data_IF_392252462511
#
_entry.id   IF_392252462511
#
_cell.length_a   1.000
_cell.length_b   1.000
_cell.length_c   1.000
_cell.angle_alpha   90.00
_cell.angle_beta   90.00
_cell.angle_gamma   90.00
#
_symmetry.space_group_name_H-M   'P 1'
#
loop_
_entity.id
_entity.type
_entity.pdbx_description
1 polymer ?
#
# COMPACT_ATOMS: atom_id res chain seq x y z
N UNK A 1 19.80 7.98 9.49
CA UNK A 1 18.76 6.78 8.54
C UNK A 1 18.90 7.89 7.16
N UNK A 2 19.03 7.32 5.77
CA UNK A 2 18.61 7.52 4.52
C UNK A 2 17.39 8.58 4.48
N UNK A 3 17.44 9.39 4.05
CA UNK A 3 16.50 10.46 3.29
C UNK A 3 15.23 9.38 2.84
N UNK A 4 14.17 9.70 3.10
CA UNK A 4 12.60 9.11 2.34
C UNK A 4 12.59 7.80 3.67
N UNK A 5 13.08 7.28 4.40
CA UNK A 5 13.01 5.73 5.09
C UNK A 5 12.31 6.27 6.05
N UNK A 6 10.66 5.22 6.18
CA UNK A 6 9.88 5.55 7.44
C UNK A 6 9.99 4.26 8.19
N UNK A 7 9.45 4.14 9.34
CA UNK A 7 8.98 3.43 10.57
C UNK A 7 7.75 3.25 10.66
N UNK A 8 7.38 2.34 11.65
CA UNK A 8 5.51 1.99 11.50
C UNK A 8 4.90 3.39 12.13
N UNK A 9 6.07 3.93 13.35
CA UNK A 9 5.58 5.46 13.70
C UNK A 9 5.12 6.29 13.03
N UNK A 10 5.90 6.58 11.96
CA UNK A 10 6.00 7.66 10.85
C UNK A 10 5.08 7.66 9.51
N UNK A 11 5.10 5.72 9.31
CA UNK A 11 3.68 5.75 8.40
C UNK A 11 2.36 6.06 8.95
N UNK A 12 2.00 5.45 10.41
CA UNK A 12 0.74 5.45 11.07
C UNK A 12 0.60 7.67 10.94
N UNK A 13 1.13 7.97 10.37
CA UNK A 13 1.07 9.24 10.55
C UNK A 13 0.43 10.06 9.25
N UNK A 14 0.55 8.90 8.44
CA UNK A 14 -0.06 9.28 6.62
C UNK A 14 -1.07 8.58 6.51
N UNK A 15 -1.56 7.44 7.01
CA UNK A 15 -2.72 6.38 6.68
C UNK A 15 -3.50 6.41 7.94
N UNK A 16 -4.53 6.19 8.03
CA UNK A 16 -5.45 5.82 9.19
C UNK A 16 -5.52 4.02 9.67
N UNK A 17 -4.98 3.22 8.71
CA UNK A 17 -5.02 1.92 8.91
C UNK A 17 -4.04 1.52 10.46
N UNK A 18 -4.79 0.54 10.45
CA UNK A 18 -4.49 -0.15 12.07
C UNK A 18 -4.52 -1.89 11.69
N UNK A 19 -3.76 -2.17 13.00
CA UNK A 19 -3.75 -3.51 12.96
C UNK A 19 -5.59 -3.83 12.64
N UNK A 20 -5.76 -5.60 12.60
CA UNK A 20 -5.18 -6.29 11.43
C UNK A 20 -5.24 -5.33 9.96
N UNK A 21 -5.31 -4.37 9.49
CA UNK A 21 -5.50 -4.59 8.33
C UNK A 21 -4.35 -3.30 7.59
N UNK A 22 -3.55 -2.95 8.76
CA UNK A 22 -2.40 -1.86 8.17
C UNK A 22 -0.95 -3.12 7.56
N UNK A 23 -0.90 -2.78 5.88
CA UNK A 23 -0.25 -4.20 5.45
C UNK A 23 0.91 -3.25 4.67
N UNK A 24 1.61 -2.45 5.38
CA UNK A 24 2.81 -2.01 5.23
C UNK A 24 3.72 -1.83 6.32
N UNK A 25 5.31 -2.25 6.23
CA UNK A 25 5.82 -2.22 7.59
C UNK A 25 7.05 -1.34 7.39
N UNK A 26 7.53 -1.10 6.36
CA UNK A 26 8.63 0.14 6.02
C UNK A 26 8.75 0.59 5.05
N UNK A 27 8.73 1.79 4.87
CA UNK A 27 8.85 3.08 3.33
C UNK A 27 10.35 2.79 2.95
N UNK A 28 11.27 2.67 2.38
CA UNK A 28 12.03 2.41 1.89
C UNK A 28 12.77 3.70 0.66
N UNK A 29 11.68 3.99 0.16
CA UNK A 29 11.76 5.39 -0.64
C UNK A 29 11.00 6.58 -0.99
N UNK A 30 10.72 7.92 -1.01
CA UNK A 30 9.98 8.52 -1.53
C UNK A 30 10.59 9.41 -2.41
N UNK A 31 9.57 9.96 -3.37
CA UNK A 31 10.28 11.21 -4.06
C UNK A 31 8.87 11.86 -3.70
N UNK A 32 8.18 13.18 -3.41
CA UNK A 32 7.31 14.06 -3.41
C UNK A 32 6.93 14.35 -4.85
N UNK A 33 5.40 13.92 -5.30
CA UNK A 33 4.51 13.99 -6.30
C UNK A 33 5.52 13.01 -7.58
N UNK A 34 5.65 11.97 -7.00
CA UNK A 34 6.31 11.09 -7.92
C UNK A 34 6.54 9.53 -7.92
N UNK A 35 7.30 8.95 -7.14
CA UNK A 35 7.25 7.59 -6.65
C UNK A 35 7.47 7.48 -5.06
N UNK A 36 7.38 6.12 -4.97
CA UNK A 36 7.42 5.42 -3.47
C UNK A 36 7.96 4.37 -3.71
N UNK A 37 8.89 3.57 -2.67
CA UNK A 37 8.96 2.13 -2.35
C UNK A 37 8.83 1.73 -0.71
N UNK A 38 7.69 0.74 -1.15
CA UNK A 38 7.77 0.32 0.70
C UNK A 38 7.90 -1.37 0.61
N UNK A 39 7.90 -1.85 1.87
CA UNK A 39 7.81 -3.27 2.01
C UNK A 39 6.78 -3.80 3.10
N UNK A 40 6.01 -4.87 2.72
CA UNK A 40 5.46 -6.01 3.88
C UNK A 40 6.25 -7.44 3.75
N UNK A 41 6.12 -7.31 5.19
CA UNK A 41 7.09 -8.63 5.71
C UNK A 41 6.12 -9.90 5.91
N UNK A 42 5.78 -10.89 4.94
CA UNK A 42 4.41 -11.68 5.41
C UNK A 42 4.73 -12.96 5.77
N UNK A 43 3.84 -12.57 7.32
CA UNK A 43 4.24 -13.60 7.98
C UNK A 43 2.86 -14.65 8.79
N UNK A 44 2.82 -15.82 9.14
CA UNK A 44 1.70 -16.23 9.48
C UNK A 44 0.51 -16.20 10.60
N UNK A 45 1.30 -14.69 11.13
CA UNK A 45 0.75 -14.54 12.40
C UNK A 45 -0.28 -13.23 11.80
N UNK A 46 -0.55 -13.49 10.85
CA UNK A 46 -1.95 -12.44 9.86
C UNK A 46 -2.66 -13.46 10.13
N UNK A 47 -4.34 -12.48 10.12
CA UNK A 47 -5.58 -13.30 10.55
C UNK A 47 -6.07 -13.92 9.02
N UNK A 48 -5.64 -13.08 7.85
CA UNK A 48 -6.40 -14.20 7.00
C UNK A 48 -5.72 -15.34 6.82
N UNK A 49 -4.63 -15.46 7.37
CA UNK A 49 -4.26 -17.02 6.80
C UNK A 49 -4.63 -18.16 7.00
N UNK A 50 -5.51 -17.80 8.40
CA UNK A 50 -6.74 -19.11 8.48
C UNK A 50 -7.68 -19.38 7.75
N UNK A 51 -7.65 -18.68 6.77
CA UNK A 51 -9.06 -18.96 6.45
C UNK A 51 -8.87 -18.87 4.94
N UNK A 52 -7.50 -18.74 4.37
CA UNK A 52 -7.38 -18.44 3.09
C UNK A 52 -5.51 -19.22 2.50
N UNK A 53 -5.92 -20.34 2.86
CA UNK A 53 -6.82 -21.39 3.18
C UNK A 53 -6.32 -22.77 4.08
N UNK A 54 -6.94 -23.40 4.81
CA UNK A 54 -6.94 -24.36 5.60
C UNK A 54 -5.92 -25.15 5.20
N UNK A 55 -4.64 -25.15 5.55
CA UNK A 55 -3.53 -25.68 4.86
C UNK A 55 -2.83 -25.36 4.24
N UNK A 56 -3.12 -24.94 3.46
CA UNK A 56 -2.19 -23.77 2.43
C UNK A 56 -2.53 -21.94 2.51
N UNK A 57 -1.12 -21.73 3.60
CA UNK A 57 -1.42 -20.09 3.59
C UNK A 57 -0.86 -19.49 1.91
N UNK A 58 -1.78 -18.75 1.47
CA UNK A 58 -1.30 -17.71 0.26
C UNK A 58 -1.90 -17.04 0.54
N UNK A 59 -1.51 -15.33 0.96
CA UNK A 59 -1.54 -14.53 0.63
C UNK A 59 -2.88 -14.07 -0.06
N UNK A 60 -4.05 -13.23 0.41
CA UNK A 60 -5.17 -12.80 -1.07
C UNK A 60 -4.97 -12.01 -1.76
N UNK A 61 -4.93 -12.26 -2.84
CA UNK A 61 -4.14 -11.38 -4.18
C UNK A 61 -4.99 -9.81 -3.79
N UNK A 62 -6.43 -9.70 -3.86
CA UNK A 62 -6.54 -8.20 -3.15
C UNK A 62 -6.03 -7.80 -2.04
N UNK A 63 -5.75 -8.43 -1.22
CA UNK A 63 -5.01 -7.53 -0.47
C UNK A 63 -3.25 -7.40 -0.52
N UNK A 64 -3.37 -7.79 -1.60
CA UNK A 64 -1.79 -7.59 -1.95
C UNK A 64 -2.03 -5.95 -2.87
N UNK A 65 -3.30 -5.97 -3.48
CA UNK A 65 -3.63 -4.85 -4.17
C UNK A 65 -3.99 -3.22 -2.63
N UNK A 66 -4.19 -4.12 -1.49
CA UNK A 66 -4.76 -3.01 -0.87
C UNK A 66 -3.24 -2.85 0.29
N UNK A 67 -2.66 -3.73 -0.01
CA UNK A 67 -1.05 -3.00 0.75
C UNK A 67 -0.28 -2.33 -0.28
N UNK A 68 -0.60 -2.37 -1.86
CA UNK A 68 0.00 -1.45 -2.70
C UNK A 68 -0.70 -0.01 -2.66
N UNK A 69 -2.20 -0.04 -2.14
CA UNK A 69 -2.77 1.59 -2.09
C UNK A 69 -2.77 1.84 -0.88
N UNK A 70 -1.88 1.34 0.45
CA UNK A 70 -1.79 1.60 1.24
C UNK A 70 -0.38 2.58 1.03
N UNK A 71 1.06 1.46 0.74
CA UNK A 71 2.20 2.31 0.41
C UNK A 71 1.54 3.63 -0.62
N UNK A 72 0.78 3.44 -1.48
CA UNK A 72 0.43 4.90 -2.52
C UNK A 72 0.06 5.86 -1.80
N UNK A 73 -1.11 5.64 -0.62
CA UNK A 73 -1.72 6.32 0.19
C UNK A 73 -0.81 6.95 1.01
N UNK A 74 0.80 6.70 1.47
CA UNK A 74 1.84 7.41 1.98
C UNK A 74 2.07 8.41 1.45
N UNK A 75 2.62 7.87 0.09
CA UNK A 75 3.27 8.69 -0.89
C UNK A 75 2.32 10.07 -1.20
N UNK A 76 0.81 9.98 -1.12
CA UNK A 76 -0.13 11.10 -1.38
C UNK A 76 -0.60 12.07 -0.57
N UNK A 77 -0.45 11.20 1.02
CA UNK A 77 0.14 12.23 2.06
C UNK A 77 1.16 12.91 2.00
N UNK A 78 2.35 12.59 1.45
CA UNK A 78 3.25 13.41 1.43
C UNK A 78 3.50 14.08 0.51
N UNK A 79 3.16 14.02 -0.40
CA UNK A 79 3.15 14.53 -1.14
C UNK A 79 1.99 16.44 -1.53
N UNK A 80 0.75 15.72 -0.85
CA UNK A 80 0.11 16.89 -0.33
C UNK A 80 0.42 17.77 1.13
N UNK A 81 1.31 17.21 1.15
CA UNK A 81 1.64 17.81 2.53
C UNK A 81 0.84 17.74 3.81
N UNK A 82 -0.32 16.61 4.05
CA UNK A 82 -1.52 15.97 5.04
C UNK A 82 -0.26 15.91 6.18
N UNK A 83 -0.40 16.59 7.33
CA UNK A 83 0.65 16.94 8.70
C UNK A 83 -0.16 15.48 9.27
N UNK A 84 -1.05 14.63 9.13
CA UNK A 84 -1.25 13.63 10.32
C UNK A 84 -2.32 13.11 9.23
N UNK A 85 -2.50 11.32 9.84
CA UNK A 85 -3.78 10.44 8.83
C UNK A 85 -4.67 11.14 10.46
N UNK A 86 -5.27 11.72 9.72
CA UNK A 86 -6.62 12.42 10.59
C UNK A 86 -7.87 11.50 10.48
N UNK A 87 -8.90 11.84 11.86
CA UNK A 87 -9.73 10.77 11.09
C UNK A 87 -11.22 11.21 10.25
N UNK A 88 -10.60 12.23 9.52
CA UNK A 88 -12.02 12.83 9.23
C UNK A 88 -11.52 13.04 7.91
N UNK A 89 -10.27 12.21 7.56
CA UNK A 89 -10.21 11.99 5.78
C UNK A 89 -9.49 10.43 5.27
N UNK A 90 -10.09 10.17 4.21
CA UNK A 90 -9.82 8.72 4.01
C UNK A 90 -9.65 8.73 2.56
N UNK A 91 -8.68 7.69 1.74
CA UNK A 91 -8.36 7.47 0.84
C UNK A 91 -9.20 6.16 0.37
N UNK A 92 -9.70 6.42 -0.61
CA UNK A 92 -11.11 5.52 -1.37
C UNK A 92 -11.17 4.85 -2.25
N UNK A 93 -11.15 3.57 -2.66
CA UNK A 93 -10.60 3.48 -4.02
C UNK A 93 -11.88 4.08 -5.10
N UNK A 94 -11.67 4.27 -6.22
CA UNK A 94 -12.64 4.79 -7.12
C UNK A 94 -12.49 3.36 -8.39
N UNK A 95 -11.42 3.48 -8.81
CA UNK A 95 -11.14 2.23 -9.69
C UNK A 95 -9.90 1.59 -9.57
N UNK A 96 -10.01 0.19 -9.63
CA UNK A 96 -8.61 -0.34 -9.91
C UNK A 96 -8.50 -1.17 -11.55
N UNK A 97 -7.48 -0.90 -12.35
CA UNK A 97 -7.55 -1.31 -13.55
C UNK A 97 -6.41 -2.07 -13.72
N UNK A 98 -6.40 -2.88 -14.88
CA UNK A 98 -5.06 -3.53 -15.44
C UNK A 98 -4.86 -4.32 -14.89
N UNK A 99 -5.35 -5.29 -13.72
CA UNK A 99 -4.76 -5.89 -12.52
C UNK A 99 -4.15 -7.11 -13.14
N UNK A 100 -3.26 -8.07 -13.13
CA UNK A 100 -2.23 -9.06 -13.05
C UNK A 100 -1.85 -9.44 -11.88
N UNK A 101 -2.41 -10.43 -11.48
CA UNK A 101 -2.08 -11.54 -10.32
C UNK A 101 -0.86 -12.56 -10.89
N UNK A 102 0.51 -12.44 -10.93
CA UNK A 102 1.33 -13.08 -11.58
C UNK A 102 2.06 -14.59 -11.06
N UNK A 103 2.00 -14.31 -9.48
CA UNK A 103 2.76 -15.74 -8.84
C UNK A 103 1.62 -15.40 -6.96
N UNK A 104 1.96 -16.80 -6.62
CA UNK A 104 1.10 -16.41 -5.41
C UNK A 104 2.16 -16.01 -4.45
N UNK A 105 2.13 -15.37 -3.29
CA UNK A 105 2.49 -14.87 -1.94
C UNK A 105 2.34 -15.37 -0.99
N UNK A 106 3.52 -15.94 -0.10
CA UNK A 106 3.23 -16.68 1.06
C UNK A 106 4.19 -16.44 2.31
N UNK A 107 3.37 -16.61 3.39
CA UNK A 107 4.37 -16.64 4.85
C UNK A 107 5.73 -16.67 4.80
N UNK A 108 6.89 -15.83 5.12
CA UNK A 108 8.27 -15.76 4.95
C UNK A 108 8.78 -14.99 3.63
N UNK A 109 7.83 -14.86 2.61
CA UNK A 109 8.01 -13.94 1.78
C UNK A 109 7.84 -12.14 2.10
N UNK A 110 8.77 -11.41 1.65
CA UNK A 110 8.86 -10.03 1.85
C UNK A 110 8.38 -9.31 0.00
N UNK A 111 7.22 -8.73 0.36
CA UNK A 111 6.77 -8.36 -0.77
C UNK A 111 7.62 -6.42 -0.33
N UNK A 112 7.74 -5.99 -2.14
CA UNK A 112 8.18 -4.86 -1.93
C UNK A 112 7.67 -4.23 -3.08
N UNK A 113 6.83 -3.22 -2.58
CA UNK A 113 5.70 -2.15 -3.24
C UNK A 113 6.71 -1.26 -3.84
N UNK A 114 6.00 -0.82 -5.37
CA UNK A 114 6.85 0.03 -6.07
C UNK A 114 5.65 0.98 -6.62
N UNK A 115 5.23 2.11 -6.37
CA UNK A 115 4.25 2.86 -7.01
C UNK A 115 4.69 4.28 -7.47
N UNK A 116 4.40 4.79 -8.67
CA UNK A 116 4.42 5.87 -9.27
C UNK A 116 2.78 6.52 -9.33
N UNK A 117 3.50 7.89 -9.31
CA UNK A 117 1.54 9.10 -9.77
C UNK A 117 1.92 9.17 -10.94
N UNK A 118 0.73 8.12 -11.60
CA UNK A 118 0.43 9.00 -13.41
C UNK A 118 -0.28 10.45 -13.26
N UNK A 119 -1.05 10.41 -12.38
CA UNK A 119 -1.95 11.66 -12.34
C UNK A 119 -2.31 11.96 -11.03
N UNK A 120 -2.30 13.20 -10.92
CA UNK A 120 -3.11 13.63 -9.51
C UNK A 120 -3.19 14.96 -9.82
N UNK A 121 -4.74 15.20 -9.27
CA UNK A 121 -5.77 16.17 -9.42
C UNK A 121 -6.45 16.47 -8.48
N UNK A 122 -6.40 17.63 -7.70
CA UNK A 122 -7.48 18.35 -6.55
C UNK A 122 -7.65 16.74 -5.92
N UNK A 123 -8.87 15.77 -5.76
CA UNK A 123 -9.12 14.78 -4.94
C UNK A 123 -8.85 13.54 -5.26
N UNK A 124 -8.28 13.57 -6.42
CA UNK A 124 -7.89 12.27 -7.34
C UNK A 124 -6.75 11.81 -7.65
N UNK A 125 -6.13 10.90 -7.32
CA UNK A 125 -4.71 10.21 -7.47
C UNK A 125 -4.52 8.85 -8.39
N UNK A 126 -4.38 8.82 -9.51
CA UNK A 126 -4.16 8.00 -10.42
C UNK A 126 -2.47 7.15 -10.28
N UNK A 127 -2.68 5.99 -9.86
CA UNK A 127 -0.89 5.65 -9.84
C UNK A 127 -0.78 4.73 -10.35
N UNK A 128 0.30 3.88 -10.84
CA UNK A 128 0.82 2.61 -11.14
C UNK A 128 1.57 1.76 -10.05
N UNK A 129 1.32 0.67 -9.90
CA UNK A 129 1.64 -0.42 -8.93
C UNK A 129 2.20 -1.50 -9.48
N UNK A 130 3.52 -2.22 -8.64
CA UNK A 130 4.24 -3.58 -9.28
C UNK A 130 4.52 -3.49 -7.62
N UNK A 131 4.30 -5.09 -7.40
CA UNK A 131 4.49 -5.80 -6.45
C UNK A 131 5.40 -7.18 -6.53
N UNK A 132 6.66 -6.90 -5.80
CA UNK A 132 8.01 -7.96 -5.81
C UNK A 132 8.27 -8.71 -4.88
N UNK A 133 8.57 -10.03 -4.79
CA UNK A 133 9.37 -10.76 -4.05
C UNK A 133 10.47 -11.79 -4.93
N UNK A 134 11.63 -11.09 -3.89
CA UNK A 134 12.94 -11.88 -4.22
C UNK A 134 13.10 -11.33 -5.95
N UNK A 135 12.66 -10.01 -6.51
CA UNK A 135 12.71 -9.09 -7.79
C UNK A 135 12.02 -9.89 -9.09
N UNK A 136 10.95 -10.91 -8.23
CA UNK A 136 10.29 -11.38 -9.52
C UNK A 136 8.42 -10.49 -9.14
N UNK A 137 8.10 -9.96 -10.12
CA UNK A 137 6.70 -9.72 -10.16
C UNK A 137 5.32 -10.24 -9.56
N UNK A 138 5.06 -10.06 -8.75
CA UNK A 138 3.90 -11.08 -8.35
C UNK A 138 2.62 -10.31 -8.21
N UNK A 139 2.24 -8.98 -8.17
CA UNK A 139 0.85 -8.31 -8.97
C UNK A 139 1.56 -7.04 -8.98
N UNK A 140 0.46 -6.51 -10.44
CA UNK A 140 0.95 -5.17 -11.00
C UNK A 140 -0.82 -4.52 -11.02
N UNK A 141 -0.89 -3.71 -10.82
CA UNK A 141 -2.17 -2.74 -11.23
C UNK A 141 -1.88 -1.39 -11.50
N UNK A 142 -2.97 -0.92 -12.23
CA UNK A 142 -3.60 0.81 -12.02
C UNK A 142 -4.50 0.97 -10.99
N UNK A 143 -4.00 1.84 -10.02
CA UNK A 143 -4.91 2.20 -8.79
C UNK A 143 -5.24 3.98 -8.74
N UNK A 144 -7.21 3.81 -8.82
CA UNK A 144 -7.38 5.30 -8.99
C UNK A 144 -8.34 5.48 -7.38
N UNK A 145 -7.23 6.68 -6.69
CA UNK A 145 -8.26 6.88 -5.47
C UNK A 145 -8.71 8.15 -5.27
N UNK A 146 -9.79 8.02 -3.96
CA UNK A 146 -10.55 9.79 -3.93
C UNK A 146 -10.04 9.94 -2.63
N UNK A 147 -9.95 11.45 -2.40
CA UNK A 147 -9.83 12.06 -0.82
C UNK A 147 -11.00 12.30 -0.86
N UNK A 148 -11.72 11.58 0.19
CA UNK A 148 -12.69 11.79 1.32
C UNK A 148 -12.64 12.40 2.41
N UNK A 149 -13.16 13.52 2.45
CA UNK A 149 -13.63 14.27 3.96
C UNK A 149 -14.68 14.24 4.87
N UNK A 150 -15.12 13.62 5.72
CA UNK A 150 -15.81 13.85 6.99
C UNK A 150 -16.07 15.20 7.78
N UNK A 151 -17.26 15.67 7.68
CA UNK A 151 -17.89 16.89 8.46
C UNK A 151 -17.73 16.12 9.96
N UNK A 152 -16.96 16.63 10.90
CA UNK A 152 -17.00 16.35 12.67
C UNK A 152 -18.06 17.07 13.77
#
# INVERSE_FOLDING_TARGET
MAEGIMDIPEIQKHIPHRYPFLLVDRILEVEKGRRIVGVKNVTMNEPFFAGHFPGRPIMPGVLLIEGMAQVGGVLWSKTIDLPRADVSRYFYFAAIDKVKFRRPVYPGDQVRYELQILHLKSRLCKMRGHAYVEGQLVVEAELLSMLVEYEQ
#
